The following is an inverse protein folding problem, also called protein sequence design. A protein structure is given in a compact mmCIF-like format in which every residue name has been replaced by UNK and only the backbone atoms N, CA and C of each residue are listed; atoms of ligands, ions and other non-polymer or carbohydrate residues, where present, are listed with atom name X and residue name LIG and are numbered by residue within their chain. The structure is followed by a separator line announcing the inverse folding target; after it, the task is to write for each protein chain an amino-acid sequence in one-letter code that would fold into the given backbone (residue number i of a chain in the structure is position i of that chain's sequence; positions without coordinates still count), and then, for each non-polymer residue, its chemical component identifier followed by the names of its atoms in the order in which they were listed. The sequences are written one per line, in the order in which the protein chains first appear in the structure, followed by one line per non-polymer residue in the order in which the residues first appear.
data_IF_144225449508
#
_entry.id   IF_144225449508
#
_cell.length_a   1.000
_cell.length_b   1.000
_cell.length_c   1.000
_cell.angle_alpha   90.00
_cell.angle_beta   90.00
_cell.angle_gamma   90.00
#
_symmetry.space_group_name_H-M   'P 1'
#
loop_
_entity.id
_entity.type
_entity.pdbx_description
1 polymer ?
#
# COMPACT_ATOMS: atom_id res chain seq x y z
N UNK A 1 -26.83 -10.70 -4.77
CA UNK A 1 -25.81 -9.35 -5.11
C UNK A 1 -24.72 -8.99 -5.91
N UNK A 2 -25.25 -8.19 -6.77
CA UNK A 2 -24.77 -8.53 -8.01
C UNK A 2 -23.48 -7.82 -7.89
N UNK A 3 -23.41 -6.37 -7.01
CA UNK A 3 -22.24 -5.36 -7.23
C UNK A 3 -20.82 -5.79 -6.60
N UNK A 4 -20.76 -6.82 -5.67
CA UNK A 4 -19.97 -7.05 -4.81
C UNK A 4 -19.12 -8.34 -5.91
N UNK A 5 -19.10 -8.97 -6.69
CA UNK A 5 -18.37 -9.44 -8.07
C UNK A 5 -17.11 -8.43 -8.58
N UNK A 6 -17.97 -7.47 -9.38
CA UNK A 6 -16.94 -6.36 -9.89
C UNK A 6 -15.97 -5.82 -9.11
N UNK A 7 -15.95 -5.77 -7.69
CA UNK A 7 -15.56 -4.76 -6.62
C UNK A 7 -14.11 -5.75 -6.60
N UNK A 8 -14.02 -6.96 -6.65
CA UNK A 8 -13.43 -7.97 -6.02
C UNK A 8 -12.29 -8.44 -7.20
N UNK A 9 -12.98 -8.24 -8.23
CA UNK A 9 -12.27 -8.54 -9.59
C UNK A 9 -11.46 -7.48 -10.03
N UNK A 10 -11.49 -6.13 -9.79
CA UNK A 10 -10.97 -4.94 -9.63
C UNK A 10 -9.69 -4.83 -8.63
N UNK A 11 -9.88 -5.57 -7.63
CA UNK A 11 -8.69 -5.67 -6.79
C UNK A 11 -7.14 -6.77 -7.02
N UNK A 12 -8.58 -7.89 -7.30
CA UNK A 12 -7.71 -8.99 -7.81
C UNK A 12 -6.73 -8.60 -9.24
N UNK A 13 -7.41 -7.75 -10.04
CA UNK A 13 -6.37 -7.36 -11.03
C UNK A 13 -5.17 -6.46 -10.95
N UNK A 14 -5.30 -5.19 -9.96
CA UNK A 14 -4.58 -4.40 -9.79
C UNK A 14 -2.99 -5.17 -8.78
N UNK A 15 -3.72 -6.13 -7.96
CA UNK A 15 -2.91 -7.33 -7.25
C UNK A 15 -1.89 -8.12 -7.93
N UNK A 16 -2.48 -8.76 -9.51
CA UNK A 16 -1.50 -9.49 -10.65
C UNK A 16 -0.85 -8.39 -11.04
N UNK A 17 -1.43 -7.25 -11.38
CA UNK A 17 0.01 -6.08 -12.16
C UNK A 17 1.13 -5.89 -11.31
N UNK A 18 1.18 -5.81 -10.28
CA UNK A 18 1.80 -5.75 -9.41
C UNK A 18 3.31 -6.92 -9.11
N UNK A 19 2.58 -8.01 -9.13
CA UNK A 19 3.30 -9.78 -9.04
C UNK A 19 3.74 -9.76 -10.51
N UNK A 20 3.46 -9.47 -11.48
CA UNK A 20 3.89 -9.55 -12.62
C UNK A 20 5.22 -8.95 -13.33
N UNK A 21 5.35 -7.61 -12.77
CA UNK A 21 6.44 -6.72 -12.86
C UNK A 21 7.75 -7.12 -11.50
N UNK A 22 8.44 -7.05 -12.24
CA UNK A 22 10.03 -7.67 -11.27
C UNK A 22 10.20 -5.96 -10.12
N UNK A 23 10.34 -6.06 -9.33
CA UNK A 23 11.02 -5.06 -8.15
C UNK A 23 10.27 -5.33 -6.91
N UNK A 24 11.06 -4.57 -6.55
CA UNK A 24 11.02 -4.57 -4.66
C UNK A 24 9.86 -3.45 -4.41
N UNK A 25 9.56 -3.68 -2.51
CA UNK A 25 8.68 -2.85 -2.23
C UNK A 25 9.59 -2.28 -1.12
N UNK A 26 9.82 -0.95 -1.17
CA UNK A 26 10.33 -0.01 -0.62
C UNK A 26 9.73 0.46 0.75
N UNK A 27 10.40 0.48 1.74
CA UNK A 27 9.24 1.14 3.27
C UNK A 27 9.57 2.31 3.05
N UNK A 28 8.60 3.13 3.22
CA UNK A 28 8.87 4.55 2.92
C UNK A 28 8.29 5.37 4.67
N UNK A 29 7.44 4.85 4.81
CA UNK A 29 7.01 5.08 6.53
C UNK A 29 6.41 4.06 7.53
N UNK A 30 6.62 4.24 8.84
CA UNK A 30 5.98 3.62 9.92
C UNK A 30 5.83 4.44 11.06
N UNK A 31 4.54 3.71 11.47
CA UNK A 31 3.63 4.53 12.71
C UNK A 31 2.57 3.38 13.38
N UNK A 32 2.70 3.75 14.80
CA UNK A 32 1.56 2.80 15.41
C UNK A 32 0.29 3.64 15.35
N UNK A 33 0.34 4.57 14.85
CA UNK A 33 -1.14 5.78 14.94
C UNK A 33 -1.50 5.77 13.32
N UNK A 34 -2.85 5.02 13.52
CA UNK A 34 -3.46 5.03 11.85
C UNK A 34 -3.53 6.61 11.24
N UNK A 35 -3.84 7.82 12.31
CA UNK A 35 -4.31 8.68 11.90
C UNK A 35 -3.09 9.50 11.33
N UNK A 36 -1.84 9.26 11.80
CA UNK A 36 -0.51 9.53 11.34
C UNK A 36 -0.44 8.79 10.19
N UNK A 37 -0.76 7.82 9.78
CA UNK A 37 -0.63 7.10 8.86
C UNK A 37 -1.26 7.66 7.11
N UNK A 38 -2.55 7.72 7.62
CA UNK A 38 -3.75 7.96 7.24
C UNK A 38 -2.92 9.69 6.39
N UNK A 39 -2.37 10.04 7.16
CA UNK A 39 -2.35 11.78 6.90
C UNK A 39 -0.87 11.95 5.45
N UNK A 40 0.24 11.03 6.18
CA UNK A 40 1.08 10.50 5.56
C UNK A 40 0.81 10.03 4.01
N UNK A 41 -0.02 9.31 4.02
CA UNK A 41 -0.76 8.80 2.53
C UNK A 41 -1.22 9.95 1.74
N UNK A 42 -2.05 10.79 2.63
CA UNK A 42 -2.99 11.98 2.30
C UNK A 42 -1.90 13.27 1.06
N UNK A 43 -0.59 12.89 2.30
CA UNK A 43 0.42 13.79 1.94
C UNK A 43 1.18 13.56 0.42
N UNK A 44 1.19 12.60 0.14
CA UNK A 44 1.74 11.31 -0.52
C UNK A 44 1.45 11.81 -1.94
N UNK A 45 -0.16 11.88 -2.08
CA UNK A 45 -0.78 12.29 -3.26
C UNK A 45 -1.42 13.83 -3.45
N UNK A 46 -0.95 14.51 -2.25
CA UNK A 46 -1.32 15.78 -2.63
C UNK A 46 0.58 16.34 -3.37
N UNK A 47 1.64 15.99 -2.87
CA UNK A 47 2.82 16.04 -3.66
C UNK A 47 3.29 15.87 -5.02
N UNK A 48 2.04 14.32 -5.18
CA UNK A 48 2.37 13.99 -6.95
C UNK A 48 2.85 13.09 -6.70
N UNK A 49 4.16 12.62 -5.34
CA UNK A 49 4.82 11.73 -5.22
C UNK A 49 4.23 10.47 -5.94
N UNK A 50 3.30 9.81 -5.41
CA UNK A 50 2.91 8.75 -5.79
C UNK A 50 1.52 8.77 -6.46
N UNK A 51 1.35 8.76 -8.10
CA UNK A 51 0.53 8.85 -9.13
C UNK A 51 -0.47 7.67 -9.26
N UNK A 52 -0.34 6.10 -8.84
CA UNK A 52 -0.73 5.32 -9.05
C UNK A 52 -0.81 4.49 -7.57
N UNK A 53 -2.20 4.29 -7.47
CA UNK A 53 -2.35 4.18 -5.85
C UNK A 53 -2.21 2.78 -5.60
N UNK A 54 -2.11 1.71 -7.08
CA UNK A 54 -1.52 0.35 -6.97
C UNK A 54 -0.30 -0.01 -6.66
N UNK A 55 0.95 1.19 -6.31
CA UNK A 55 2.29 0.89 -6.29
C UNK A 55 2.35 1.34 -4.79
N UNK A 56 1.53 1.38 -4.03
CA UNK A 56 1.07 1.81 -2.51
C UNK A 56 0.74 0.37 -1.64
N UNK A 57 1.66 -0.08 -1.08
CA UNK A 57 1.05 -0.78 -0.14
C UNK A 57 0.60 -0.35 1.68
N UNK A 58 -0.32 -0.42 2.28
CA UNK A 58 -0.34 -0.37 3.24
C UNK A 58 -0.52 -2.15 4.35
N UNK A 59 0.52 -2.13 4.46
CA UNK A 59 0.34 -3.35 5.61
C UNK A 59 0.39 -2.87 7.39
N UNK A 60 -0.36 -3.96 7.73
CA UNK A 60 -0.60 -3.59 9.22
C UNK A 60 -0.44 -4.78 10.00
N UNK A 61 0.52 -4.72 10.88
CA UNK A 61 1.12 -5.46 11.59
C UNK A 61 0.53 -5.34 12.85
N UNK A 62 -0.93 -6.59 13.17
CA UNK A 62 -1.46 -6.88 14.13
C UNK A 62 -0.52 -7.68 14.87
N UNK A 63 0.39 -7.23 15.81
CA UNK A 63 0.69 -7.57 17.37
C UNK A 63 -0.24 -8.73 17.81
N UNK A 64 0.37 -9.68 18.38
CA UNK A 64 -0.71 -10.57 19.47
C UNK A 64 -0.52 -9.88 20.23
N UNK A 65 -1.75 -8.69 20.89
CA UNK A 65 -2.25 -8.44 21.88
C UNK A 65 -1.19 -7.83 23.02
N UNK A 66 -0.05 -8.06 23.02
CA UNK A 66 1.62 -7.82 23.79
C UNK A 66 2.26 -6.60 23.05
N UNK A 67 2.30 -6.14 21.29
CA UNK A 67 2.66 -5.68 20.83
C UNK A 67 1.54 -4.87 20.51
N UNK A 68 2.11 -3.52 20.02
CA UNK A 68 1.40 -2.12 19.09
C UNK A 68 1.43 -2.55 17.92
N UNK A 69 0.00 -2.36 17.39
CA UNK A 69 0.05 -2.43 15.63
C UNK A 69 0.93 -1.64 15.07
N UNK A 70 1.41 -2.04 14.07
CA UNK A 70 2.07 -0.69 13.34
C UNK A 70 2.08 -0.94 12.25
N UNK A 71 1.30 0.23 11.52
CA UNK A 71 1.05 0.71 10.36
C UNK A 71 2.32 0.77 9.60
N UNK A 72 2.85 -0.20 8.09
CA UNK A 72 4.00 0.26 7.28
C UNK A 72 3.30 0.31 5.76
N UNK A 73 3.67 1.86 5.09
CA UNK A 73 3.58 2.12 3.67
C UNK A 73 4.92 1.84 3.34
N UNK A 74 4.47 0.92 2.38
CA UNK A 74 5.55 0.66 1.13
C UNK A 74 5.10 1.32 0.04
N UNK A 75 6.33 1.41 -0.72
CA UNK A 75 6.15 1.86 -2.42
C UNK A 75 6.65 0.86 -3.21
N UNK A 76 6.27 0.69 -4.29
CA UNK A 76 6.77 -0.63 -5.31
C UNK A 76 7.37 -0.10 -6.05
N UNK A 77 8.58 -0.09 -6.32
CA UNK A 77 10.22 -0.28 -7.06
C UNK A 77 10.13 -0.64 -7.98
N UNK A 78 9.64 -0.52 -9.20
CA UNK A 78 10.37 -1.36 -10.47
C UNK A 78 12.12 -1.56 -10.51
N UNK A 79 12.12 -2.62 -10.62
CA UNK A 79 13.77 -3.22 -11.14
C UNK A 79 14.34 -1.72 -12.19
N UNK A 80 13.25 -2.08 -13.32
CA UNK A 80 13.79 -1.04 -14.42
C UNK A 80 14.15 0.04 -14.49
N UNK A 81 14.07 0.83 -12.96
CA UNK A 81 14.30 2.02 -13.03
C UNK A 81 15.90 2.33 -12.72
N UNK A 82 16.59 2.16 -13.22
CA UNK A 82 17.97 2.20 -12.77
C UNK A 82 18.65 2.82 -13.65
#
# INVERSE_FOLDING_TARGET
MPGQRKRKRSKERAHQRTRDTPGRWELLFSTQDQAEMAEYVRRLRSEGTVTDLTQLRIDNFCGRLTHPSTYQVSLFVPEDSA
#
